data_IF_503266059317
#
_entry.id   IF_503266059317
#
_cell.length_a   1.000
_cell.length_b   1.000
_cell.length_c   1.000
_cell.angle_alpha   90.00
_cell.angle_beta   90.00
_cell.angle_gamma   90.00
#
_symmetry.space_group_name_H-M   'P 1'
#
loop_
_entity.id
_entity.type
_entity.pdbx_description
1 polymer ?
#
# COMPACT_ATOMS: atom_id res chain seq x y z
N UNK A 1 2.05 49.13 20.11
CA UNK A 1 2.36 49.08 18.76
C UNK A 1 1.97 47.48 18.33
N UNK A 2 1.17 47.61 17.39
CA UNK A 2 0.73 46.41 16.86
C UNK A 2 0.62 47.09 15.16
N UNK A 3 1.38 46.20 14.38
CA UNK A 3 1.89 46.27 12.94
C UNK A 3 0.79 45.65 12.40
N UNK A 4 -0.36 46.17 11.64
CA UNK A 4 -0.91 45.99 10.50
C UNK A 4 0.70 46.05 8.92
N UNK A 5 0.43 44.82 8.34
CA UNK A 5 -0.47 44.17 6.97
C UNK A 5 0.47 42.98 6.45
N UNK A 6 0.02 42.00 6.08
CA UNK A 6 -0.01 41.42 4.85
C UNK A 6 -1.20 40.68 4.05
N UNK A 7 -1.97 41.28 3.64
CA UNK A 7 -3.07 40.30 2.81
C UNK A 7 -2.45 40.37 0.85
N UNK A 8 -2.18 39.23 1.04
CA UNK A 8 -2.23 38.58 -0.44
C UNK A 8 -2.19 36.74 -0.45
N UNK A 9 -3.26 36.09 -0.76
CA UNK A 9 -3.71 35.31 -1.62
C UNK A 9 -3.83 34.35 -0.60
N UNK A 10 -5.12 33.95 0.21
CA UNK A 10 -5.78 32.82 0.22
C UNK A 10 -5.66 31.53 1.23
N UNK A 11 -5.08 32.08 2.32
CA UNK A 11 -5.20 31.08 3.14
C UNK A 11 -4.39 31.79 5.05
N UNK A 12 -4.90 33.40 5.51
CA UNK A 12 -4.47 33.22 6.91
C UNK A 12 -4.34 32.22 7.85
N UNK A 13 -3.49 31.92 8.25
CA UNK A 13 -3.08 31.26 9.29
C UNK A 13 -3.10 32.06 10.46
N UNK A 14 -4.31 32.79 11.18
CA UNK A 14 -4.23 33.70 12.14
C UNK A 14 -3.27 32.79 13.15
N UNK A 15 -2.04 33.57 13.44
CA UNK A 15 -1.48 33.10 15.06
C UNK A 15 -1.96 33.42 16.26
N UNK A 16 -2.57 32.05 16.44
CA UNK A 16 -2.93 32.58 17.75
C UNK A 16 -2.22 32.24 19.21
N UNK A 17 -2.68 32.14 20.29
CA UNK A 17 -1.26 32.22 21.48
C UNK A 17 -0.89 30.64 21.45
N UNK A 18 -1.75 29.99 20.94
CA UNK A 18 -1.65 28.36 21.26
C UNK A 18 -1.54 27.82 19.78
N UNK A 19 -1.05 28.70 18.72
CA UNK A 19 -0.63 27.88 17.08
C UNK A 19 -0.45 28.88 16.39
N UNK A 20 1.10 28.77 15.85
CA UNK A 20 1.53 29.54 14.69
C UNK A 20 1.74 28.39 13.67
N UNK A 21 2.69 28.64 12.94
CA UNK A 21 3.41 28.33 11.64
C UNK A 21 4.24 26.83 11.63
N UNK A 22 5.21 27.28 12.87
CA UNK A 22 6.13 25.97 13.68
C UNK A 22 5.08 25.58 14.81
N UNK A 23 4.79 25.37 15.31
CA UNK A 23 4.24 24.76 16.47
C UNK A 23 2.64 25.11 16.82
N UNK A 24 1.91 24.09 17.73
CA UNK A 24 0.84 24.19 18.43
C UNK A 24 1.28 24.11 20.05
N UNK A 25 0.91 24.86 20.61
CA UNK A 25 0.77 24.13 22.11
C UNK A 25 -0.85 23.31 22.73
N UNK A 26 -0.02 22.11 23.39
CA UNK A 26 -1.10 21.37 23.55
C UNK A 26 -1.32 21.53 25.05
N UNK A 27 -2.22 21.20 25.92
CA UNK A 27 -1.80 21.28 27.24
C UNK A 27 -3.07 19.73 27.56
N UNK A 28 -2.00 19.02 28.52
CA UNK A 28 -2.67 17.94 29.07
C UNK A 28 -2.03 17.24 30.43
N UNK A 29 -3.21 16.59 31.34
CA UNK A 29 -2.17 15.94 32.41
C UNK A 29 -1.52 14.81 32.33
N UNK A 30 -0.46 14.63 32.74
CA UNK A 30 0.47 13.60 32.44
C UNK A 30 0.39 12.42 33.96
N UNK A 31 0.05 11.62 34.26
CA UNK A 31 -0.02 10.56 35.43
C UNK A 31 1.31 10.69 35.98
N UNK A 32 1.46 10.51 37.13
CA UNK A 32 2.96 10.45 38.21
C UNK A 32 3.99 9.66 37.34
N UNK A 33 3.40 8.60 37.54
CA UNK A 33 3.91 7.63 37.49
C UNK A 33 4.55 7.21 35.94
N UNK A 34 3.77 8.02 35.02
CA UNK A 34 4.23 8.30 33.33
C UNK A 34 5.02 9.18 33.27
N UNK A 35 5.27 10.04 34.13
CA UNK A 35 6.15 10.99 34.50
C UNK A 35 7.55 10.38 34.76
N UNK A 36 7.58 9.53 36.14
CA UNK A 36 8.54 9.58 36.52
C UNK A 36 9.58 8.33 35.83
N UNK A 37 8.54 7.31 34.84
CA UNK A 37 9.04 6.26 33.45
C UNK A 37 10.03 7.30 32.71
N UNK A 38 8.97 8.81 32.29
CA UNK A 38 10.35 9.44 31.64
C UNK A 38 11.34 9.91 31.86
N UNK A 39 11.50 10.00 33.00
CA UNK A 39 12.65 10.89 33.37
C UNK A 39 13.79 9.74 34.03
N UNK A 40 13.29 8.64 34.14
CA UNK A 40 14.06 6.99 34.24
C UNK A 40 14.56 6.82 32.56
N UNK A 41 13.88 7.02 31.54
CA UNK A 41 14.81 6.12 30.32
C UNK A 41 15.57 7.69 29.31
N UNK A 42 15.19 8.94 29.94
CA UNK A 42 15.50 10.12 28.99
C UNK A 42 17.39 10.04 29.19
N UNK A 43 17.67 10.59 28.08
CA UNK A 43 19.19 10.34 27.93
C UNK A 43 19.73 11.81 28.38
N UNK A 44 20.93 11.49 28.53
CA UNK A 44 21.52 12.93 29.45
C UNK A 44 21.59 14.33 28.44
N UNK A 45 21.28 15.28 29.29
CA UNK A 45 20.71 16.50 28.69
C UNK A 45 19.64 16.73 27.53
N UNK A 46 18.56 15.64 27.77
CA UNK A 46 17.25 15.56 26.87
C UNK A 46 16.33 16.35 27.49
N UNK A 47 15.78 17.31 26.74
CA UNK A 47 14.69 17.86 27.57
C UNK A 47 13.12 16.92 27.86
N UNK A 48 12.16 17.21 28.53
CA UNK A 48 10.94 16.74 28.43
C UNK A 48 10.47 17.24 27.05
N UNK A 49 10.13 18.22 26.24
CA UNK A 49 9.62 18.39 25.05
C UNK A 49 10.66 17.75 23.99
N UNK A 50 11.83 18.01 24.19
CA UNK A 50 12.40 17.49 22.91
C UNK A 50 12.22 15.62 23.22
N UNK A 51 11.66 14.81 24.24
CA UNK A 51 11.42 13.54 24.67
C UNK A 51 9.73 13.33 24.16
N UNK A 52 8.98 13.80 24.71
CA UNK A 52 7.57 14.09 24.36
C UNK A 52 7.43 13.87 22.72
N UNK A 53 7.95 15.17 21.86
CA UNK A 53 8.22 15.25 20.33
C UNK A 53 8.50 14.17 19.59
N UNK A 54 10.01 13.29 20.26
CA UNK A 54 10.33 12.24 19.49
C UNK A 54 9.23 11.13 19.94
N UNK A 55 8.58 10.36 20.97
CA UNK A 55 7.87 9.70 21.22
C UNK A 55 6.31 10.04 20.53
N UNK A 56 6.23 11.13 20.65
CA UNK A 56 4.86 11.66 19.56
C UNK A 56 4.85 11.12 17.75
N UNK A 57 6.21 11.06 17.37
CA UNK A 57 6.36 10.89 16.18
C UNK A 57 6.56 9.37 15.83
N UNK A 58 7.30 8.93 17.04
CA UNK A 58 7.35 7.68 16.54
C UNK A 58 6.42 7.18 16.97
N UNK A 59 5.09 7.44 17.92
CA UNK A 59 3.65 6.88 17.89
C UNK A 59 2.63 6.76 16.23
N UNK A 60 3.48 8.27 15.70
CA UNK A 60 2.30 8.59 14.45
C UNK A 60 2.64 7.75 13.37
N UNK A 61 4.11 7.40 13.32
CA UNK A 61 4.84 6.45 12.37
C UNK A 61 4.90 5.43 12.18
N UNK A 62 4.54 4.51 13.74
CA UNK A 62 3.50 3.31 14.36
C UNK A 62 2.25 3.00 13.32
N UNK A 63 1.32 4.02 13.61
CA UNK A 63 0.07 4.05 12.90
C UNK A 63 -0.15 4.29 11.47
N UNK A 64 0.57 5.06 11.22
CA UNK A 64 0.99 5.24 9.48
C UNK A 64 1.56 3.83 8.89
N UNK A 65 2.55 3.12 9.95
CA UNK A 65 2.86 1.64 9.04
C UNK A 65 1.84 0.59 9.22
N UNK A 66 0.70 0.72 10.25
CA UNK A 66 -0.13 -0.64 10.51
C UNK A 66 -1.10 0.08 9.19
N UNK A 67 -1.87 1.41 9.16
CA UNK A 67 -2.75 1.60 8.00
C UNK A 67 -2.31 0.98 6.55
N UNK A 68 -0.79 1.56 6.09
CA UNK A 68 -0.20 1.48 5.43
C UNK A 68 0.50 0.07 4.88
N UNK A 69 0.24 -1.21 5.87
CA UNK A 69 0.50 -2.27 5.68
C UNK A 69 -0.17 -3.37 5.50
N UNK A 70 -1.63 -3.09 6.47
CA UNK A 70 -2.65 -3.71 6.46
C UNK A 70 -3.09 -3.38 4.57
N UNK A 71 -3.42 -2.21 4.00
CA UNK A 71 -3.88 -1.65 2.77
C UNK A 71 -3.16 -2.47 1.58
N UNK A 72 -1.69 -2.36 1.91
CA UNK A 72 -0.85 -2.89 1.24
C UNK A 72 -0.46 -4.35 0.93
N UNK A 73 -0.77 -4.94 2.02
CA UNK A 73 -1.04 -6.60 1.88
C UNK A 73 -2.63 -6.81 0.64
N UNK A 74 -3.56 -6.07 1.49
CA UNK A 74 -4.27 -6.20 0.74
C UNK A 74 -4.55 -6.21 -0.91
N UNK A 75 -3.84 -4.52 -1.24
CA UNK A 75 -3.40 -4.75 -2.52
C UNK A 75 -2.53 -5.95 -3.00
N UNK A 76 -1.51 -6.23 -2.57
CA UNK A 76 -0.77 -7.34 -3.40
C UNK A 76 -1.51 -8.64 -3.21
N UNK A 77 -2.62 -9.06 -2.69
CA UNK A 77 -3.11 -10.12 -2.38
C UNK A 77 -4.33 -9.97 -4.08
N UNK A 78 -4.65 -8.84 -4.15
CA UNK A 78 -5.66 -8.91 -5.03
C UNK A 78 -5.05 -8.50 -6.15
N UNK A 79 -3.83 -8.53 -6.49
CA UNK A 79 -2.74 -8.55 -7.66
C UNK A 79 -2.70 -10.25 -7.81
N UNK A 80 -2.24 -10.45 -6.93
CA UNK A 80 -1.73 -12.09 -7.32
C UNK A 80 -2.93 -12.87 -6.94
N UNK A 81 -4.09 -12.51 -6.61
CA UNK A 81 -5.83 -13.27 -7.35
C UNK A 81 -5.66 -12.43 -8.60
N UNK A 82 -5.71 -11.87 -9.20
CA UNK A 82 -5.62 -11.04 -10.42
C UNK A 82 -5.17 -11.82 -11.59
N UNK A 83 -3.54 -12.21 -11.24
CA UNK A 83 -2.46 -12.58 -11.59
C UNK A 83 -2.75 -14.28 -11.83
N UNK A 84 -3.82 -14.62 -10.94
CA UNK A 84 -4.47 -16.52 -10.95
C UNK A 84 -5.00 -16.61 -11.93
N UNK A 85 -6.03 -15.58 -11.83
CA UNK A 85 -7.45 -15.53 -13.37
C UNK A 85 -6.50 -15.83 -14.11
N UNK A 86 -5.98 -14.94 -14.72
CA UNK A 86 -5.32 -14.77 -15.96
C UNK A 86 -4.96 -15.90 -16.11
N UNK A 87 -3.87 -16.55 -15.76
CA UNK A 87 -3.25 -17.58 -15.91
C UNK A 87 -4.20 -18.76 -16.13
N UNK A 88 -5.45 -18.69 -15.06
CA UNK A 88 -6.50 -19.62 -15.74
C UNK A 88 -6.98 -19.47 -17.13
N UNK A 89 -7.30 -18.16 -17.54
CA UNK A 89 -7.82 -17.57 -18.79
C UNK A 89 -6.51 -18.09 -19.88
N UNK A 90 -5.39 -18.39 -19.83
CA UNK A 90 -4.25 -18.06 -20.78
C UNK A 90 -4.41 -20.03 -20.87
N UNK A 91 -4.86 -20.72 -19.62
CA UNK A 91 -4.76 -22.16 -19.69
C UNK A 91 -5.83 -22.70 -20.28
N UNK A 92 -7.08 -21.85 -20.22
CA UNK A 92 -8.26 -22.62 -21.03
C UNK A 92 -8.29 -22.61 -22.36
N UNK A 93 -7.70 -21.59 -23.26
CA UNK A 93 -7.62 -21.03 -24.30
C UNK A 93 -6.50 -21.84 -25.22
N UNK A 94 -5.11 -22.30 -24.37
CA UNK A 94 -4.30 -23.00 -24.63
C UNK A 94 -4.65 -24.47 -24.86
N UNK A 95 -5.72 -25.11 -24.10
CA UNK A 95 -6.41 -26.15 -24.11
C UNK A 95 -7.05 -26.55 -24.85
N UNK A 96 -7.84 -24.87 -25.44
CA UNK A 96 -8.88 -25.37 -26.83
C UNK A 96 -7.96 -25.33 -27.80
N UNK A 97 -7.11 -24.46 -27.88
CA UNK A 97 -5.82 -24.19 -29.69
C UNK A 97 -5.63 -25.67 -29.62
N UNK A 98 -5.36 -26.53 -27.95
CA UNK A 98 -4.33 -27.79 -28.24
C UNK A 98 -5.36 -28.68 -29.10
N UNK A 99 -6.90 -28.63 -28.59
CA UNK A 99 -7.68 -29.69 -29.04
C UNK A 99 -7.83 -29.62 -30.81
N UNK A 100 -8.16 -28.26 -30.99
CA UNK A 100 -8.25 -27.80 -32.32
C UNK A 100 -7.28 -28.45 -33.39
N UNK A 101 -6.49 -28.29 -32.89
CA UNK A 101 -4.59 -29.03 -33.28
C UNK A 101 -5.04 -30.25 -33.84
N UNK A 102 -5.44 -31.22 -32.36
CA UNK A 102 -5.63 -32.51 -32.39
C UNK A 102 -6.48 -33.03 -33.78
N UNK A 103 -7.72 -32.22 -33.52
CA UNK A 103 -8.76 -32.44 -34.53
C UNK A 103 -8.14 -32.68 -35.90
N UNK A 104 -7.67 -31.59 -36.05
CA UNK A 104 -7.61 -31.16 -37.74
C UNK A 104 -5.87 -32.19 -38.02
N UNK A 105 -5.36 -32.38 -37.37
CA UNK A 105 -4.74 -33.36 -37.53
C UNK A 105 -4.80 -34.63 -37.59
N UNK A 106 -5.78 -35.27 -36.52
CA UNK A 106 -6.74 -36.51 -36.63
C UNK A 106 -7.22 -36.56 -38.05
N UNK A 107 -7.93 -35.17 -39.11
CA UNK A 107 -8.44 -35.47 -40.19
C UNK A 107 -7.69 -35.59 -41.09
N UNK A 108 -6.42 -34.83 -41.19
CA UNK A 108 -5.13 -35.16 -42.24
C UNK A 108 -4.92 -36.38 -41.99
N UNK A 109 -4.29 -37.01 -40.86
CA UNK A 109 -4.61 -38.50 -41.50
C UNK A 109 -5.48 -39.45 -41.95
N UNK A 110 -6.49 -39.46 -41.39
CA UNK A 110 -7.16 -40.13 -41.99
C UNK A 110 -7.90 -39.71 -43.62
N UNK A 111 -7.50 -38.79 -44.10
CA UNK A 111 -7.81 -38.09 -45.37
C UNK A 111 -6.42 -38.62 -46.14
N UNK A 112 -5.60 -39.02 -45.79
CA UNK A 112 -4.21 -39.76 -46.25
C UNK A 112 -4.67 -40.82 -46.28
N UNK A 113 -4.52 -42.07 -45.24
CA UNK A 113 -5.67 -43.20 -45.44
C UNK A 113 -6.35 -43.84 -46.68
N UNK A 114 -7.82 -42.74 -46.53
CA UNK A 114 -8.46 -42.87 -47.52
C UNK A 114 -8.03 -42.83 -49.11
N UNK A 115 -6.81 -42.02 -49.56
CA UNK A 115 -6.16 -41.79 -50.24
C UNK A 115 -5.39 -42.96 -50.60
N UNK A 116 -4.62 -43.33 -49.66
CA UNK A 116 -3.78 -45.03 -49.95
C UNK A 116 -4.55 -45.77 -50.31
N UNK A 117 -5.42 -45.89 -49.64
CA UNK A 117 -6.62 -47.08 -50.08
C UNK A 117 -7.28 -47.02 -51.09
N UNK A 118 -7.59 -46.14 -51.76
CA UNK A 118 -8.04 -45.58 -53.01
C UNK A 118 -7.22 -46.07 -54.28
N UNK A 119 -5.80 -45.96 -53.70
CA UNK A 119 -4.68 -45.50 -55.16
C UNK A 119 -4.10 -47.50 -54.85
N UNK A 120 -4.53 -48.25 -54.24
CA UNK A 120 -4.43 -49.81 -54.28
C UNK A 120 -5.27 -51.32 -54.34
N UNK A 121 -6.18 -50.18 -55.10
CA UNK A 121 -7.50 -51.36 -55.78
C UNK A 121 -8.22 -50.74 -57.32
#
# INVERSE_FOLDING_TARGET
>A
MYTETHLYSGVSVMATPNKNAKSQLTTVRVPHDVMESMEEVKQAGESNAGFIVTAMRGEIARRQLNESGEEKLLSSLDEALQALSKIGEIGARAGSDIRDIVEIANDELERRQRKTKTKEV
#
